data_IF_882039899495
#
_entry.id   IF_882039899495
#
_cell.length_a   1.000
_cell.length_b   1.000
_cell.length_c   1.000
_cell.angle_alpha   90.00
_cell.angle_beta   90.00
_cell.angle_gamma   90.00
#
_symmetry.space_group_name_H-M   'P 1'
#
loop_
_entity.id
_entity.type
_entity.pdbx_description
1 polymer ?
#
# COMPACT_ATOMS: atom_id res chain seq x y z
N UNK A 1 -16.78 -0.71 39.90
CA UNK A 1 -16.84 -0.30 38.48
C UNK A 1 -15.49 -0.42 38.05
N UNK A 2 -15.54 -2.33 37.30
CA UNK A 2 -14.72 -2.45 36.27
C UNK A 2 -14.58 -1.24 34.99
N UNK A 3 -13.91 -0.23 35.17
CA UNK A 3 -13.27 0.10 33.55
C UNK A 3 -12.36 -0.97 32.80
N UNK A 4 -13.27 -1.52 31.70
CA UNK A 4 -12.48 -2.22 30.30
C UNK A 4 -11.76 -1.34 29.76
N UNK A 5 -10.76 -2.17 30.21
CA UNK A 5 -9.17 -1.19 29.41
C UNK A 5 -9.64 -1.74 27.44
N UNK A 6 -9.88 -0.93 27.11
CA UNK A 6 -9.61 -1.41 25.60
C UNK A 6 -8.18 -1.60 25.13
N UNK A 7 -7.63 -2.21 25.69
CA UNK A 7 -6.45 -2.68 25.25
C UNK A 7 -6.24 -3.92 24.46
N UNK A 8 -6.94 -3.91 23.60
CA UNK A 8 -6.85 -4.98 22.39
C UNK A 8 -5.71 -5.40 22.08
N UNK A 9 -4.85 -6.63 22.14
CA UNK A 9 -3.55 -6.60 22.15
C UNK A 9 -3.18 -6.40 20.82
N UNK A 10 -1.97 -5.47 20.75
CA UNK A 10 -1.32 -5.53 19.51
C UNK A 10 -0.48 -7.00 19.59
N UNK A 11 -0.99 -7.99 18.92
CA UNK A 11 -0.15 -9.10 18.45
C UNK A 11 0.88 -8.71 17.38
N UNK A 12 2.07 -9.33 18.47
CA UNK A 12 3.51 -8.73 17.32
C UNK A 12 2.86 -9.05 15.88
N UNK A 13 3.30 -7.85 15.10
CA UNK A 13 3.34 -8.33 13.79
C UNK A 13 3.79 -9.32 13.22
N UNK A 14 3.33 -10.13 12.21
CA UNK A 14 4.04 -11.58 11.50
C UNK A 14 5.51 -11.26 10.76
N UNK A 15 6.19 -12.44 11.16
CA UNK A 15 7.61 -12.07 10.79
C UNK A 15 7.74 -11.81 9.06
N UNK A 16 8.36 -10.42 8.67
CA UNK A 16 8.41 -10.30 7.14
C UNK A 16 8.34 -11.27 6.45
N UNK A 17 9.39 -12.65 6.34
CA UNK A 17 9.14 -13.41 5.62
C UNK A 17 7.99 -13.99 5.57
N UNK A 18 6.91 -14.09 6.24
CA UNK A 18 6.18 -14.64 6.12
C UNK A 18 4.86 -13.73 5.78
N UNK A 19 4.94 -12.80 5.41
CA UNK A 19 4.14 -11.61 4.95
C UNK A 19 4.53 -11.35 3.57
N UNK A 20 5.91 -11.09 3.45
CA UNK A 20 5.95 -11.85 2.14
C UNK A 20 5.65 -13.25 1.07
N UNK A 21 6.04 -14.03 1.83
CA UNK A 21 5.37 -15.14 1.32
C UNK A 21 3.43 -15.14 0.99
N UNK A 22 3.09 -14.22 1.75
CA UNK A 22 1.63 -14.62 1.44
C UNK A 22 1.29 -13.33 0.50
N UNK A 23 2.18 -12.23 0.53
CA UNK A 23 2.05 -11.34 -0.79
C UNK A 23 2.65 -11.92 -2.22
N UNK A 24 3.53 -12.56 -2.10
CA UNK A 24 4.45 -13.70 -3.41
C UNK A 24 3.14 -14.44 -4.18
N UNK A 25 2.48 -15.43 -2.85
CA UNK A 25 1.42 -16.15 -3.50
C UNK A 25 0.37 -15.75 -4.59
N UNK A 26 0.52 -14.34 -4.61
CA UNK A 26 -0.81 -13.45 -5.32
C UNK A 26 -2.27 -13.15 -5.07
N UNK A 27 -2.35 -11.86 -4.69
CA UNK A 27 -3.88 -11.52 -4.06
C UNK A 27 -4.47 -11.24 -5.52
N UNK A 28 -5.64 -11.34 -5.40
CA UNK A 28 -6.77 -10.96 -6.53
C UNK A 28 -8.17 -10.06 -6.07
N UNK A 29 -8.17 -9.31 -6.94
CA UNK A 29 -9.42 -8.17 -6.72
C UNK A 29 -10.88 -9.47 -6.99
N UNK A 30 -11.54 -8.65 -5.66
CA UNK A 30 -12.88 -9.57 -5.77
C UNK A 30 -13.96 -8.00 -6.71
N UNK A 31 -15.20 -8.47 -6.48
CA UNK A 31 -16.51 -7.67 -7.81
C UNK A 31 -16.13 -6.38 -6.62
N UNK A 32 -15.73 -6.33 -5.78
CA UNK A 32 -16.10 -4.64 -4.55
C UNK A 32 -14.98 -4.20 -4.87
N UNK A 33 -13.51 -4.62 -5.73
CA UNK A 33 -12.39 -3.70 -5.36
C UNK A 33 -11.56 -4.41 -3.88
N UNK A 34 -11.61 -5.39 -2.94
CA UNK A 34 -11.34 -6.00 -1.97
C UNK A 34 -10.35 -6.76 -2.62
N UNK A 35 -9.37 -6.50 -2.14
CA UNK A 35 -8.47 -7.52 -2.32
C UNK A 35 -8.27 -8.63 -0.86
N UNK A 36 -8.08 -9.94 -1.63
CA UNK A 36 -7.62 -11.19 -1.04
C UNK A 36 -6.68 -12.15 -1.62
N UNK A 37 -6.54 -12.66 -0.45
CA UNK A 37 -5.17 -13.94 -0.63
C UNK A 37 -5.88 -14.68 -2.09
N UNK A 38 -4.89 -14.92 -2.87
CA UNK A 38 -5.59 -16.39 -4.08
C UNK A 38 -5.58 -17.57 -3.30
N UNK A 39 -4.31 -17.89 -2.79
CA UNK A 39 -4.24 -19.33 -2.02
C UNK A 39 -5.14 -19.38 -1.07
N UNK A 40 -5.88 -20.55 -1.46
CA UNK A 40 -7.11 -21.10 0.03
C UNK A 40 -6.66 -21.58 0.73
N UNK A 41 -5.51 -22.28 0.61
CA UNK A 41 -4.33 -22.95 1.72
C UNK A 41 -4.35 -21.81 2.92
N UNK A 42 -3.34 -21.04 2.26
CA UNK A 42 -2.79 -19.35 2.84
C UNK A 42 -3.73 -18.90 3.09
N UNK A 43 -4.36 -18.40 2.67
CA UNK A 43 -6.08 -17.13 3.33
C UNK A 43 -6.27 -17.97 4.36
N UNK A 44 -6.50 -18.96 4.74
CA UNK A 44 -7.24 -19.96 5.90
C UNK A 44 -6.28 -19.73 6.90
N UNK A 45 -4.72 -19.72 6.64
CA UNK A 45 -3.69 -19.51 7.90
C UNK A 45 -3.96 -18.20 8.58
N UNK A 46 -3.38 -18.32 9.99
CA UNK A 46 -3.57 -16.70 10.95
C UNK A 46 -3.14 -15.94 10.16
N UNK A 47 -2.02 -16.67 9.74
CA UNK A 47 -1.18 -15.00 9.18
C UNK A 47 -1.92 -14.25 7.70
N UNK A 48 -2.60 -15.25 7.42
CA UNK A 48 -3.13 -14.65 5.81
C UNK A 48 -4.80 -14.43 6.14
N UNK A 49 -5.25 -14.47 7.20
CA UNK A 49 -6.72 -14.16 7.82
C UNK A 49 -6.55 -12.75 8.71
N UNK A 50 -5.26 -12.41 8.73
CA UNK A 50 -4.61 -10.97 9.47
C UNK A 50 -4.62 -10.30 8.33
N UNK A 51 -3.63 -10.83 7.54
CA UNK A 51 -3.25 -10.14 6.04
C UNK A 51 -4.72 -9.05 5.26
N UNK A 52 -5.66 -10.47 5.22
CA UNK A 52 -7.11 -10.08 4.56
C UNK A 52 -7.38 -8.97 5.66
N UNK A 53 -7.42 -9.07 6.89
CA UNK A 53 -8.04 -7.99 8.22
C UNK A 53 -7.55 -6.86 7.77
N UNK A 54 -5.67 -6.99 7.23
CA UNK A 54 -5.19 -5.40 6.84
C UNK A 54 -5.50 -5.21 5.64
N UNK A 55 -5.79 -5.48 4.55
CA UNK A 55 -6.01 -5.16 3.49
C UNK A 55 -7.75 -4.85 3.37
N UNK A 56 -8.45 -4.93 4.12
CA UNK A 56 -9.62 -4.80 4.24
C UNK A 56 -10.27 -3.22 4.99
N UNK A 57 -8.87 -2.85 6.11
CA UNK A 57 -9.00 -1.68 7.13
C UNK A 57 -7.99 -0.54 6.52
N UNK A 58 -7.08 -0.81 5.78
CA UNK A 58 -6.19 -0.26 5.07
C UNK A 58 -5.82 -0.02 4.12
N UNK A 59 -6.78 -0.75 2.64
CA UNK A 59 -6.69 -0.34 1.54
C UNK A 59 -8.02 0.27 0.87
N UNK A 60 -7.75 1.91 0.16
CA UNK A 60 -8.80 2.38 0.17
C UNK A 60 -10.04 1.24 -1.01
N UNK A 61 -11.07 1.72 -1.17
CA UNK A 61 -11.87 0.43 -2.06
C UNK A 61 -12.48 1.56 -3.39
N UNK A 62 -11.86 2.41 -3.57
CA UNK A 62 -12.19 3.18 -4.94
C UNK A 62 -10.83 4.45 -5.01
N UNK A 63 -10.80 5.12 -6.49
CA UNK A 63 -9.63 5.45 -6.96
C UNK A 63 -9.60 7.17 -6.08
N UNK A 64 -10.81 7.55 -5.79
CA UNK A 64 -10.45 8.79 -5.20
C UNK A 64 -10.26 8.57 -4.14
N UNK A 65 -10.26 8.09 -2.75
CA UNK A 65 -9.61 8.00 -1.74
C UNK A 65 -8.62 7.20 -1.89
N UNK A 66 -7.95 6.74 -2.61
CA UNK A 66 -6.69 6.71 -2.97
C UNK A 66 -5.38 7.74 -3.59
N UNK A 67 -6.62 8.45 -4.69
CA UNK A 67 -6.02 9.76 -4.92
C UNK A 67 -5.74 10.96 -4.15
N UNK A 68 -6.24 10.63 -2.65
CA UNK A 68 -6.20 12.14 -1.89
C UNK A 68 -4.94 11.39 -0.83
N UNK A 69 -4.63 10.28 -0.91
CA UNK A 69 -3.62 9.83 0.05
C UNK A 69 -2.01 10.23 -0.41
N UNK A 70 -1.74 10.26 -1.29
CA UNK A 70 -0.26 11.29 -1.53
C UNK A 70 -0.02 12.67 -1.23
N UNK A 71 -1.31 13.25 -1.09
CA UNK A 71 -1.20 14.90 -0.84
C UNK A 71 -1.58 14.92 1.05
N UNK A 72 -1.97 14.35 1.23
CA UNK A 72 -2.14 14.01 2.64
C UNK A 72 -0.44 14.00 3.27
N UNK A 73 0.32 12.52 2.49
CA UNK A 73 1.33 11.85 2.97
C UNK A 73 2.34 13.17 2.32
N UNK A 74 2.32 13.97 1.48
CA UNK A 74 2.98 15.38 1.35
C UNK A 74 3.61 16.63 2.01
N UNK A 75 2.29 16.86 3.27
CA UNK A 75 2.39 17.72 3.82
C UNK A 75 3.65 17.18 4.94
N UNK A 76 3.44 15.60 5.29
CA UNK A 76 4.50 15.33 6.40
C UNK A 76 6.07 14.92 6.07
N UNK A 77 6.34 15.28 5.22
CA UNK A 77 7.76 14.78 4.34
C UNK A 77 8.66 15.77 5.19
N UNK A 78 8.37 16.98 5.71
CA UNK A 78 9.42 17.36 6.90
C UNK A 78 9.43 16.93 7.97
N UNK A 79 9.01 16.47 8.45
CA UNK A 79 8.46 15.46 10.06
C UNK A 79 9.28 14.20 9.76
N UNK A 80 9.34 13.05 11.55
CA UNK A 80 9.38 12.10 11.44
C UNK A 80 9.13 10.93 10.27
N UNK A 81 9.83 10.11 10.48
CA UNK A 81 8.95 8.81 9.53
C UNK A 81 7.91 7.98 10.10
N UNK A 82 6.79 7.73 9.35
CA UNK A 82 5.75 7.78 9.20
C UNK A 82 5.57 6.46 10.53
N UNK A 83 4.65 6.38 10.95
CA UNK A 83 4.38 5.43 12.39
C UNK A 83 4.10 4.22 11.28
N UNK A 84 4.41 2.55 11.87
CA UNK A 84 4.41 1.83 11.25
C UNK A 84 3.27 1.35 10.73
N UNK A 85 2.30 1.66 11.49
CA UNK A 85 0.52 1.18 10.74
C UNK A 85 0.38 2.38 9.71
N UNK A 86 1.05 3.55 9.56
CA UNK A 86 0.73 4.58 8.35
C UNK A 86 1.85 4.63 7.38
N UNK A 87 2.98 3.95 7.59
CA UNK A 87 3.68 3.07 6.85
C UNK A 87 3.35 1.51 5.98
N UNK A 88 2.23 1.34 6.59
CA UNK A 88 1.94 -0.17 6.17
C UNK A 88 0.29 0.07 5.63
N UNK A 89 -0.21 0.91 5.82
CA UNK A 89 -1.05 1.53 4.85
C UNK A 89 -0.62 1.66 3.41
N UNK A 90 0.55 2.91 3.80
CA UNK A 90 1.41 3.42 2.23
C UNK A 90 1.30 2.22 1.43
N UNK A 91 1.91 1.21 1.90
CA UNK A 91 2.82 0.30 1.15
C UNK A 91 1.51 -0.51 0.58
N UNK A 92 0.27 -0.91 1.44
CA UNK A 92 -0.73 -1.55 0.80
C UNK A 92 -1.69 -1.17 -0.23
N UNK A 93 -1.21 0.05 0.30
CA UNK A 93 -2.06 1.26 -1.28
C UNK A 93 -1.65 1.02 -2.13
N UNK A 94 -0.40 0.91 -1.85
CA UNK A 94 0.54 1.44 -3.19
C UNK A 94 0.95 -0.29 -3.93
N UNK A 95 0.61 -1.61 -3.50
CA UNK A 95 0.17 -2.55 -3.90
C UNK A 95 -1.26 -2.63 -4.96
N UNK A 96 -2.00 -2.36 -3.89
CA UNK A 96 -3.73 -2.26 -4.51
C UNK A 96 -3.17 -1.28 -5.74
N UNK A 97 -2.73 -0.24 -6.15
CA UNK A 97 -3.28 0.21 -6.66
C UNK A 97 -2.25 -0.77 -8.14
N UNK A 98 -1.46 -1.49 -8.01
CA UNK A 98 -0.97 -2.32 -9.01
C UNK A 98 -1.98 -3.54 -9.67
N UNK A 99 -2.54 -4.35 -8.42
CA UNK A 99 -3.30 -4.97 -9.34
C UNK A 99 -4.56 -4.86 -9.94
N UNK A 100 -4.82 -3.23 -9.67
CA UNK A 100 -6.23 -1.91 -9.98
C UNK A 100 -5.51 -1.97 -11.31
N UNK A 101 -4.58 -1.16 -12.07
CA UNK A 101 -4.02 -1.34 -12.82
C UNK A 101 -4.09 -2.19 -13.48
N UNK A 102 -4.08 -3.50 -13.27
CA UNK A 102 -3.94 -4.82 -13.90
C UNK A 102 -5.71 -4.92 -14.76
N UNK A 103 -6.41 -4.95 -13.58
CA UNK A 103 -7.42 -4.85 -13.55
C UNK A 103 -8.65 -3.82 -14.65
N UNK A 104 -7.96 -2.21 -15.05
CA UNK A 104 -8.58 -1.67 -15.60
C UNK A 104 -8.58 -1.86 -17.17
N UNK A 105 -9.65 -1.46 -17.58
CA UNK A 105 -10.06 -1.59 -19.17
C UNK A 105 -10.21 -0.49 -19.57
N UNK A 106 -10.03 0.66 -19.12
CA UNK A 106 -9.69 1.84 -20.01
C UNK A 106 -8.65 2.70 -19.62
N UNK A 107 -8.08 3.01 -20.75
CA UNK A 107 -6.66 3.37 -20.90
C UNK A 107 -6.78 5.09 -20.44
N UNK A 108 -7.40 5.80 -19.71
CA UNK A 108 -7.66 6.68 -18.84
C UNK A 108 -7.65 6.42 -17.47
N UNK A 109 -8.80 5.29 -16.87
CA UNK A 109 -8.51 4.57 -15.63
C UNK A 109 -6.99 3.66 -15.22
N UNK A 110 -6.49 3.31 -16.59
CA UNK A 110 -5.20 3.03 -16.54
C UNK A 110 -3.85 3.94 -16.21
N UNK A 111 -4.11 5.17 -16.61
CA UNK A 111 -3.10 5.92 -16.43
C UNK A 111 -3.02 6.67 -15.08
N UNK A 112 -4.61 6.71 -13.87
CA UNK A 112 -4.86 7.32 -13.20
C UNK A 112 -4.09 6.54 -11.80
N UNK A 113 -4.38 5.06 -12.16
CA UNK A 113 -3.67 4.11 -11.29
C UNK A 113 -2.20 4.19 -11.40
N UNK A 114 -1.98 4.53 -12.47
CA UNK A 114 -0.44 4.14 -12.90
C UNK A 114 0.25 5.29 -12.03
N UNK A 115 -0.08 6.80 -12.23
CA UNK A 115 -0.26 8.13 -11.58
C UNK A 115 -0.25 7.80 -10.15
N UNK A 116 -0.91 7.35 -9.76
CA UNK A 116 -1.47 7.43 -7.97
C UNK A 116 -0.48 6.63 -7.58
N UNK A 117 0.14 5.66 -8.07
CA UNK A 117 0.92 4.16 -7.58
C UNK A 117 2.38 4.45 -8.06
N UNK A 118 3.19 6.02 -8.76
CA UNK A 118 3.79 6.06 -8.75
C UNK A 118 4.40 7.54 -7.36
N UNK A 119 3.24 8.47 -7.39
CA UNK A 119 3.40 8.92 -6.09
C UNK A 119 3.70 8.62 -4.97
N UNK A 120 2.55 6.87 -4.90
CA UNK A 120 2.93 6.17 -3.25
C UNK A 120 3.92 5.94 -3.50
N UNK A 121 4.69 4.93 -4.39
CA UNK A 121 6.00 4.56 -4.55
C UNK A 121 7.39 5.79 -4.26
N UNK A 122 7.03 7.15 -4.14
CA UNK A 122 7.77 8.30 -3.99
C UNK A 122 7.71 8.19 -2.92
N UNK A 123 6.24 8.37 -2.06
CA UNK A 123 6.61 8.56 -0.58
C UNK A 123 7.10 7.36 0.23
N UNK A 124 6.87 6.20 -0.28
CA UNK A 124 7.78 5.45 0.25
C UNK A 124 9.28 5.49 0.72
N UNK A 125 9.70 5.50 -0.66
CA UNK A 125 11.22 6.41 -0.73
C UNK A 125 11.42 7.39 -0.10
N UNK A 126 10.68 8.19 0.30
CA UNK A 126 10.67 9.76 1.12
C UNK A 126 10.64 9.17 2.36
N UNK A 127 9.51 8.23 2.67
CA UNK A 127 10.20 7.84 4.02
C UNK A 127 10.63 6.78 4.71
N UNK A 128 11.52 6.17 4.18
CA UNK A 128 11.82 5.42 4.11
C UNK A 128 13.60 5.82 3.83
N UNK A 129 13.95 7.09 3.24
CA UNK A 129 14.97 8.56 3.31
C UNK A 129 15.43 8.96 4.58
N UNK A 130 14.26 9.32 5.61
CA UNK A 130 14.11 9.76 6.80
C UNK A 130 15.13 9.30 7.43
N UNK A 131 16.08 10.04 7.84
CA UNK A 131 17.34 9.66 9.07
C UNK A 131 18.34 8.73 8.11
N UNK A 132 18.28 8.15 7.06
CA UNK A 132 19.23 7.01 5.98
C UNK A 132 19.80 8.15 4.88
N UNK A 133 19.20 9.30 4.44
CA UNK A 133 19.68 9.88 3.43
C UNK A 133 20.40 10.95 3.20
N UNK A 134 21.60 10.95 2.72
CA UNK A 134 22.77 12.11 3.03
C UNK A 134 22.62 13.82 2.92
N UNK A 135 21.59 13.75 2.27
CA UNK A 135 20.93 15.10 1.68
C UNK A 135 19.21 15.36 2.19
N UNK A 136 18.55 14.29 2.87
CA UNK A 136 17.42 13.86 3.26
C UNK A 136 16.47 13.90 1.82
N UNK A 137 16.70 14.10 0.80
CA UNK A 137 16.37 13.87 -0.60
C UNK A 137 16.31 12.03 -0.82
N UNK A 138 15.45 11.35 -1.25
CA UNK A 138 15.18 10.01 -2.18
C UNK A 138 15.60 10.37 -3.75
N UNK A 139 16.14 9.18 -4.53
CA UNK A 139 15.59 9.69 -6.12
C UNK A 139 14.47 9.99 -6.05
N UNK A 140 14.04 10.69 -7.23
CA UNK A 140 12.47 10.72 -7.95
C UNK A 140 12.89 9.76 -8.68
N UNK A 141 11.44 9.31 -9.23
CA UNK A 141 10.26 8.00 -10.07
C UNK A 141 9.96 8.55 -11.23
N UNK A 142 9.86 9.64 -11.36
CA UNK A 142 9.34 10.75 -11.89
C UNK A 142 9.78 10.11 -13.79
N UNK A 143 11.35 9.74 -14.23
CA UNK A 143 11.35 9.28 -14.79
C UNK A 143 11.04 7.93 -15.08
N UNK A 144 10.38 7.21 -14.75
CA UNK A 144 9.24 6.14 -14.97
C UNK A 144 7.87 6.11 -14.99
N UNK A 145 7.71 7.68 -14.88
CA UNK A 145 6.22 7.67 -15.48
C UNK A 145 5.83 7.79 -16.51
N UNK A 146 7.32 8.46 -17.40
CA UNK A 146 7.38 8.99 -18.79
C UNK A 146 7.76 7.74 -19.58
N UNK A 147 8.04 6.30 -19.23
CA UNK A 147 8.38 5.79 -19.90
C UNK A 147 6.92 4.21 -20.25
N UNK A 148 5.75 5.06 -19.99
CA UNK A 148 4.53 4.20 -20.41
C UNK A 148 3.49 5.21 -21.36
N UNK A 149 4.64 6.06 -21.96
CA UNK A 149 3.42 6.95 -23.23
C UNK A 149 4.12 5.66 -24.56
N UNK A 150 3.28 5.17 -25.15
CA UNK A 150 3.60 4.67 -26.56
C UNK A 150 3.89 5.63 -27.25
N UNK A 151 4.61 5.44 -27.88
CA UNK A 151 5.48 6.07 -28.86
C UNK A 151 4.90 6.63 -29.87
N UNK A 152 4.73 7.64 -30.71
CA UNK A 152 3.13 7.34 -31.81
C UNK A 152 3.70 6.98 -32.91
#
# INVERSE_FOLDING_TARGET
MDSTGMGGGLKEPEAPEVMLELLWAGLELDVTGQLDIQDEELASTRPGHRLRLLLQQLVPRDLEGTEQRPQQLQGVREGPPLSPWDFEQLLLTGLSCIYRLHAASEAEEMGRWAHVFTLLAQEVLWDLCKGFCPQGQPPSLGPWASILDPAP
#
